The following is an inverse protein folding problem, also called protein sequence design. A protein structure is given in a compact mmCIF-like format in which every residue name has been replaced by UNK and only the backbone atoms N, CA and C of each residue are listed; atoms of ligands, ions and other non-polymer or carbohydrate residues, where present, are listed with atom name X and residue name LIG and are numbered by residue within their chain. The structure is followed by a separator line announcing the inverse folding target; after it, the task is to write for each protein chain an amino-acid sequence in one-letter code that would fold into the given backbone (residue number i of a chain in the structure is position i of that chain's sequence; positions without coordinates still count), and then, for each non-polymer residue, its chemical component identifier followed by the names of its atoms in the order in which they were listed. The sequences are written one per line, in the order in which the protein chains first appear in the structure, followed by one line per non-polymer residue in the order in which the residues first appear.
data_IF_387940719374
#
_entry.id   IF_387940719374
#
_cell.length_a   1.000
_cell.length_b   1.000
_cell.length_c   1.000
_cell.angle_alpha   90.00
_cell.angle_beta   90.00
_cell.angle_gamma   90.00
#
_symmetry.space_group_name_H-M   'P 1'
#
loop_
_entity.id
_entity.type
_entity.pdbx_description
1 polymer ?
#
# COMPACT_ATOMS: atom_id res chain seq x y z
N UNK A 1 -3.25 9.39 17.21
CA UNK A 1 -3.39 8.52 16.35
C UNK A 1 -4.89 7.86 16.48
N UNK A 2 -5.36 7.54 15.41
CA UNK A 2 -6.65 6.26 15.68
C UNK A 2 -6.20 5.07 15.29
N UNK A 3 -5.93 4.09 16.34
CA UNK A 3 -4.94 2.98 16.03
C UNK A 3 -5.66 2.03 15.23
N UNK A 4 -5.95 1.54 14.04
CA UNK A 4 -6.13 0.78 13.38
C UNK A 4 -5.80 -1.10 12.96
N UNK A 5 -6.06 -1.55 12.32
CA UNK A 5 -6.18 -2.97 11.39
C UNK A 5 -6.04 -2.87 10.44
N UNK A 6 -5.16 -3.62 9.38
CA UNK A 6 -6.20 -4.09 8.08
C UNK A 6 -6.63 -5.41 8.10
N UNK A 7 -7.88 -5.72 7.93
CA UNK A 7 -8.40 -7.21 7.90
C UNK A 7 -8.67 -7.36 6.06
N UNK A 8 -8.84 -8.23 5.29
CA UNK A 8 -8.72 -8.78 4.58
C UNK A 8 -10.17 -9.43 3.86
N UNK A 9 -11.06 -9.20 5.50
CA UNK A 9 -12.55 -10.03 5.08
C UNK A 9 -12.79 -11.38 5.43
N UNK A 10 -13.93 -11.92 5.43
CA UNK A 10 -14.70 -12.85 6.36
C UNK A 10 -13.40 -14.09 5.57
N UNK A 11 -12.93 -14.39 5.13
CA UNK A 11 -11.60 -15.29 4.59
C UNK A 11 -9.99 -15.16 5.09
N UNK A 12 -9.81 -13.84 5.71
CA UNK A 12 -8.35 -13.41 6.50
C UNK A 12 -8.59 -14.35 7.50
N UNK A 13 -7.32 -15.17 7.74
CA UNK A 13 -6.57 -16.07 9.14
C UNK A 13 -6.95 -15.24 9.93
N UNK A 14 -6.52 -13.77 10.41
CA UNK A 14 -7.05 -13.18 11.41
C UNK A 14 -8.52 -12.83 11.44
N UNK A 15 -8.89 -13.25 12.42
CA UNK A 15 -10.63 -13.15 12.61
C UNK A 15 -10.85 -11.86 13.79
N UNK A 16 -12.09 -10.87 13.23
CA UNK A 16 -12.36 -10.01 13.94
C UNK A 16 -12.12 -9.82 15.51
N UNK A 17 -12.43 -10.88 15.99
CA UNK A 17 -12.22 -10.86 17.15
C UNK A 17 -11.18 -11.16 17.62
N UNK A 18 -9.99 -11.95 16.78
CA UNK A 18 -8.66 -12.12 17.21
C UNK A 18 -7.99 -10.11 17.25
N UNK A 19 -8.59 -9.29 16.13
CA UNK A 19 -8.13 -8.38 15.62
C UNK A 19 -8.57 -7.27 17.40
N UNK A 20 -9.83 -7.34 17.80
CA UNK A 20 -10.56 -7.08 19.21
C UNK A 20 -9.39 -7.08 20.20
N UNK A 21 -8.73 -8.25 20.20
CA UNK A 21 -7.53 -8.84 21.48
C UNK A 21 -6.31 -7.43 21.27
N UNK A 22 -6.07 -7.24 19.99
CA UNK A 22 -5.01 -6.29 19.70
C UNK A 22 -5.26 -5.07 20.42
N UNK A 23 -6.32 -4.44 20.74
CA UNK A 23 -6.49 -3.47 21.22
C UNK A 23 -6.75 -2.45 20.30
N UNK A 24 -7.17 -2.58 18.86
CA UNK A 24 -7.58 -0.97 18.24
C UNK A 24 -8.71 -1.01 18.05
N UNK A 25 -9.01 0.11 17.61
CA UNK A 25 -10.43 0.73 17.50
C UNK A 25 -11.07 1.09 16.00
N UNK A 26 -10.03 0.60 15.04
CA UNK A 26 -10.73 1.08 13.65
C UNK A 26 -9.86 0.09 12.56
N UNK A 27 -10.73 -0.37 11.54
CA UNK A 27 -10.63 -1.83 10.54
C UNK A 27 -10.28 -0.84 9.54
N UNK A 28 -9.16 -1.05 8.85
CA UNK A 28 -8.73 -0.78 7.56
C UNK A 28 -9.17 -2.16 6.36
N UNK A 29 -9.80 -1.98 5.23
CA UNK A 29 -10.54 -2.94 4.65
C UNK A 29 -11.15 -2.62 3.27
N UNK A 30 -11.27 -3.82 2.44
CA UNK A 30 -11.80 -3.90 1.03
C UNK A 30 -12.58 -4.56 0.75
N UNK A 31 -13.34 -4.09 -0.27
CA UNK A 31 -14.32 -5.47 -0.81
C UNK A 31 -13.63 -6.33 -1.88
N UNK A 32 -12.75 -7.26 -1.88
CA UNK A 32 -11.95 -7.86 -2.60
C UNK A 32 -12.38 -8.41 -3.73
N UNK A 33 -14.01 -9.13 -2.95
CA UNK A 33 -14.85 -10.17 -3.57
C UNK A 33 -15.64 -9.26 -5.26
N UNK A 34 -15.69 -8.19 -5.03
CA UNK A 34 -15.71 -7.37 -6.10
C UNK A 34 -14.91 -7.05 -7.12
N UNK A 35 -15.36 -7.58 -8.46
CA UNK A 35 -15.05 -7.59 -9.62
C UNK A 35 -13.79 -6.48 -9.99
N UNK A 36 -12.90 -6.05 -10.41
CA UNK A 36 -11.79 -5.14 -10.59
C UNK A 36 -12.40 -3.55 -11.38
N UNK A 37 -12.49 -3.13 -11.05
CA UNK A 37 -13.44 -1.88 -11.87
C UNK A 37 -14.68 -1.74 -11.48
N UNK A 38 -15.82 -2.55 -10.90
CA UNK A 38 -16.92 -2.55 -10.33
C UNK A 38 -17.10 -1.63 -8.98
N UNK A 39 -17.95 -0.86 -9.53
CA UNK A 39 -18.46 -0.43 -8.34
C UNK A 39 -19.00 -1.22 -6.80
N UNK A 40 -18.47 -0.18 -5.88
CA UNK A 40 -19.19 -1.51 -4.63
C UNK A 40 -20.46 -0.69 -4.30
N UNK A 41 -21.63 -1.58 -4.18
CA UNK A 41 -22.84 -1.26 -4.11
C UNK A 41 -22.92 -1.17 -2.28
N UNK A 42 -24.23 -0.59 -2.59
CA UNK A 42 -24.30 -0.13 -0.68
C UNK A 42 -24.67 -1.44 -0.17
N UNK A 43 -25.25 -2.43 -0.69
CA UNK A 43 -25.54 -3.34 -0.15
C UNK A 43 -24.33 -4.27 0.80
N UNK A 44 -23.53 -4.21 -0.39
CA UNK A 44 -21.72 -5.17 0.40
C UNK A 44 -21.19 -4.52 1.25
N UNK A 45 -21.56 -3.11 1.34
CA UNK A 45 -20.54 -2.31 2.24
C UNK A 45 -21.15 -2.61 3.83
N UNK A 46 -22.57 -2.42 3.54
CA UNK A 46 -23.68 -2.51 4.97
C UNK A 46 -23.46 -3.77 5.34
N UNK A 47 -22.76 -4.90 4.56
CA UNK A 47 -22.78 -6.46 4.83
C UNK A 47 -21.50 -6.94 5.65
N UNK A 48 -20.62 -5.44 4.71
CA UNK A 48 -18.93 -5.62 5.59
C UNK A 48 -19.16 -4.80 6.57
N UNK A 49 -19.83 -3.91 7.07
CA UNK A 49 -19.98 -3.08 8.40
C UNK A 49 -20.36 -3.90 9.15
N UNK A 50 -21.81 -4.62 8.86
CA UNK A 50 -22.27 -5.46 10.11
C UNK A 50 -21.35 -6.13 10.41
N UNK A 51 -20.73 -6.89 10.08
CA UNK A 51 -19.40 -8.09 10.30
C UNK A 51 -17.87 -7.36 11.13
N UNK A 52 -18.37 -5.97 10.95
CA UNK A 52 -17.22 -5.24 11.80
C UNK A 52 -17.69 -4.51 13.25
N UNK A 53 -18.91 -4.48 12.94
CA UNK A 53 -19.62 -3.90 14.28
C UNK A 53 -20.18 -4.53 14.86
N UNK A 54 -20.27 -5.91 14.85
CA UNK A 54 -20.79 -7.30 15.08
C UNK A 54 -20.07 -7.58 16.58
N UNK A 55 -20.57 -7.63 17.64
CA UNK A 55 -20.28 -7.76 19.09
C UNK A 55 -21.46 -8.57 19.66
N UNK A 56 -21.14 -9.65 20.57
CA UNK A 56 -21.06 -10.41 21.60
C UNK A 56 -22.61 -9.84 22.55
N UNK A 57 -21.86 -8.98 23.27
CA UNK A 57 -22.02 -8.51 24.25
C UNK A 57 -21.95 -6.95 24.26
N UNK A 58 -22.55 -6.03 25.13
CA UNK A 58 -22.34 -4.63 25.34
C UNK A 58 -20.91 -4.25 25.76
N UNK A 59 -20.06 -5.50 26.69
CA UNK A 59 -19.22 -5.19 27.21
C UNK A 59 -18.14 -5.00 25.71
N UNK A 60 -18.14 -6.15 24.88
CA UNK A 60 -16.81 -5.86 23.54
C UNK A 60 -16.58 -4.72 23.43
N UNK A 61 -15.21 -4.78 22.93
CA UNK A 61 -14.67 -3.57 21.80
C UNK A 61 -15.09 -3.10 20.83
N UNK A 62 -16.20 -2.39 20.28
CA UNK A 62 -17.24 -2.08 19.21
C UNK A 62 -15.80 -1.26 18.07
N UNK A 63 -15.52 -2.00 17.04
CA UNK A 63 -14.75 -1.99 16.06
C UNK A 63 -15.74 -0.82 15.39
N UNK A 64 -14.84 -0.03 14.10
CA UNK A 64 -15.77 0.62 13.38
C UNK A 64 -15.02 0.58 12.03
N UNK A 65 -15.35 0.59 10.68
CA UNK A 65 -14.54 0.52 9.29
C UNK A 65 -13.98 1.86 9.23
N UNK A 66 -12.70 2.14 9.83
CA UNK A 66 -11.99 3.20 9.46
C UNK A 66 -11.65 3.58 7.90
N UNK A 67 -11.00 3.15 7.19
CA UNK A 67 -10.29 3.03 6.13
C UNK A 67 -10.91 2.48 5.08
N UNK A 68 -11.70 2.79 3.98
CA UNK A 68 -11.45 2.03 2.79
C UNK A 68 -10.14 1.92 2.09
N UNK A 69 -9.25 0.79 2.23
CA UNK A 69 -7.86 0.95 1.84
C UNK A 69 -8.29 -0.02 -0.15
N UNK A 70 -7.42 0.47 -0.79
CA UNK A 70 -7.52 -0.17 -2.27
C UNK A 70 -8.89 -0.19 -3.01
N UNK A 71 -9.43 1.09 -2.81
CA UNK A 71 -10.47 0.99 -3.70
C UNK A 71 -9.86 1.03 -4.96
N UNK A 72 -10.01 -0.28 -6.28
CA UNK A 72 -9.64 -0.44 -7.41
C UNK A 72 -9.61 0.96 -8.17
N UNK A 73 -8.61 1.55 -8.23
CA UNK A 73 -8.42 2.53 -9.58
C UNK A 73 -8.04 1.60 -10.92
N UNK A 74 -9.25 1.61 -11.99
CA UNK A 74 -8.87 0.44 -13.18
C UNK A 74 -8.06 1.07 -14.16
N UNK A 75 -7.15 0.13 -15.04
CA UNK A 75 -6.13 0.42 -15.46
C UNK A 75 -6.29 1.08 -16.61
N UNK A 76 -7.80 1.10 -17.30
CA UNK A 76 -7.93 2.07 -18.49
C UNK A 76 -7.69 3.30 -17.67
N UNK A 77 -8.13 3.73 -16.48
CA UNK A 77 -8.56 4.87 -16.15
C UNK A 77 -7.03 5.72 -15.73
N UNK A 78 -6.03 4.87 -15.40
CA UNK A 78 -4.82 5.49 -15.48
C UNK A 78 -3.80 5.33 -17.04
N UNK A 79 -4.37 4.37 -17.75
CA UNK A 79 -3.57 4.63 -19.20
C UNK A 79 -4.97 6.08 -20.24
N UNK A 80 -6.02 6.35 -19.38
CA UNK A 80 -7.44 6.69 -19.82
C UNK A 80 -7.43 6.63 -21.53
N UNK A 81 -8.02 4.92 -21.66
CA UNK A 81 -8.09 4.43 -22.80
C UNK A 81 -9.14 3.56 -22.38
N UNK A 82 -9.56 2.59 -23.31
CA UNK A 82 -10.96 1.64 -23.47
C UNK A 82 -11.78 2.16 -22.59
N UNK A 83 -12.60 1.54 -22.02
CA UNK A 83 -13.30 2.14 -20.99
C UNK A 83 -12.98 2.94 -19.63
N UNK A 84 -12.28 3.62 -20.02
CA UNK A 84 -12.01 4.67 -18.82
C UNK A 84 -13.11 5.44 -18.27
N UNK A 85 -14.09 6.10 -18.86
CA UNK A 85 -15.37 6.73 -18.64
C UNK A 85 -15.80 6.05 -17.84
N UNK A 86 -16.87 5.04 -18.30
CA UNK A 86 -17.41 3.68 -17.51
C UNK A 86 -16.69 3.39 -15.95
N UNK A 87 -15.25 3.03 -15.85
CA UNK A 87 -14.96 3.10 -14.93
C UNK A 87 -14.60 4.25 -13.58
N UNK A 88 -14.67 5.35 -14.46
CA UNK A 88 -14.64 6.63 -13.49
C UNK A 88 -15.87 6.66 -12.79
N UNK A 89 -17.09 6.25 -13.69
CA UNK A 89 -18.60 6.42 -12.77
C UNK A 89 -18.91 5.55 -12.21
N UNK A 90 -18.44 4.28 -12.36
CA UNK A 90 -18.29 3.15 -11.02
C UNK A 90 -17.68 3.14 -10.15
N UNK A 91 -16.13 4.43 -10.13
CA UNK A 91 -15.53 4.39 -8.75
C UNK A 91 -16.24 5.96 -8.18
N UNK A 92 -16.91 6.89 -9.07
CA UNK A 92 -17.84 7.89 -8.46
C UNK A 92 -18.87 7.15 -7.71
N UNK A 93 -19.33 5.90 -8.17
CA UNK A 93 -20.37 5.95 -7.37
C UNK A 93 -20.23 5.16 -5.89
N UNK A 94 -18.52 4.42 -5.86
CA UNK A 94 -18.53 3.56 -4.89
C UNK A 94 -17.65 4.56 -3.69
N UNK A 95 -17.50 6.05 -4.06
CA UNK A 95 -16.87 7.11 -3.11
C UNK A 95 -18.25 7.68 -2.86
N UNK A 96 -19.40 7.87 -3.25
CA UNK A 96 -20.80 7.87 -2.63
C UNK A 96 -21.12 7.06 -1.28
N UNK A 97 -21.42 6.04 -2.36
CA UNK A 97 -22.03 4.41 -1.20
C UNK A 97 -20.72 4.30 0.05
N UNK A 98 -19.50 4.71 -0.38
CA UNK A 98 -18.93 4.92 1.48
C UNK A 98 -19.08 5.35 1.82
N UNK A 99 -18.82 7.18 1.75
CA UNK A 99 -19.43 8.04 2.39
C UNK A 99 -20.71 7.72 2.85
N UNK A 100 -22.06 7.77 2.23
CA UNK A 100 -23.00 7.56 2.71
C UNK A 100 -23.29 6.07 4.07
N UNK A 101 -21.90 5.55 4.30
CA UNK A 101 -21.91 4.21 5.08
C UNK A 101 -21.08 4.79 5.99
N UNK A 102 -20.64 6.12 5.94
CA UNK A 102 -19.86 7.06 6.92
C UNK A 102 -18.00 6.61 6.96
N UNK A 103 -17.77 6.26 5.11
CA UNK A 103 -17.03 5.53 5.78
C UNK A 103 -16.19 6.60 4.53
N UNK A 104 -15.35 7.95 5.14
CA UNK A 104 -14.71 8.83 4.66
C UNK A 104 -13.23 8.94 4.50
N UNK A 105 -12.13 8.06 4.79
CA UNK A 105 -11.06 7.52 4.89
C UNK A 105 -10.95 7.13 3.54
N UNK A 106 -10.01 7.03 2.39
CA UNK A 106 -10.52 6.18 1.37
C UNK A 106 -8.79 6.31 0.50
N UNK A 107 -8.21 5.18 0.93
CA UNK A 107 -6.39 5.34 0.35
C UNK A 107 -6.76 4.28 -0.81
N UNK A 108 -6.42 5.13 -2.26
CA UNK A 108 -5.70 4.40 -3.32
C UNK A 108 -4.66 4.30 -3.82
N UNK A 109 -4.50 3.84 -5.14
CA UNK A 109 -2.97 3.26 -5.35
C UNK A 109 -3.47 3.89 -7.42
N UNK A 110 -2.42 4.64 -7.42
CA UNK A 110 -2.35 4.98 -9.25
C UNK A 110 -1.23 4.41 -9.81
N UNK A 111 -0.39 3.16 -9.67
CA UNK A 111 0.31 2.58 -9.90
C UNK A 111 -0.11 1.26 -11.43
N UNK A 112 0.53 2.04 -12.33
CA UNK A 112 0.32 0.96 -13.77
C UNK A 112 0.48 -0.40 -13.28
N UNK A 113 -0.65 -1.65 -13.43
CA UNK A 113 -1.00 -2.74 -13.05
C UNK A 113 -0.14 -3.25 -11.87
N UNK A 114 0.13 -3.15 -11.44
CA UNK A 114 0.79 -3.90 -9.88
C UNK A 114 1.38 -2.70 -8.41
N UNK A 115 0.39 -3.12 -7.74
CA UNK A 115 0.61 -1.97 -6.54
C UNK A 115 1.60 -2.09 -6.07
N UNK A 116 2.63 -3.57 -6.05
CA UNK A 116 2.91 -3.89 -5.07
C UNK A 116 3.90 -5.09 -5.08
N UNK A 117 5.26 -4.63 -5.14
CA UNK A 117 5.91 -6.08 -5.84
C UNK A 117 7.40 -6.26 -4.81
N UNK A 118 7.09 -7.74 -4.41
CA UNK A 118 8.05 -8.07 -3.64
C UNK A 118 8.69 -9.33 -4.50
N UNK A 119 9.82 -9.89 -4.42
CA UNK A 119 11.25 -10.97 -5.58
C UNK A 119 10.78 -12.16 -4.25
N UNK A 120 10.76 -11.70 -3.20
CA UNK A 120 10.56 -12.86 -2.07
C UNK A 120 9.78 -12.50 -0.93
N UNK A 121 8.59 -13.40 -0.37
CA UNK A 121 7.64 -13.42 0.35
C UNK A 121 7.96 -14.46 1.10
N UNK A 122 9.14 -15.06 1.54
CA UNK A 122 9.68 -15.75 2.22
C UNK A 122 10.92 -15.84 3.38
N UNK A 123 11.40 -14.64 2.78
CA UNK A 123 12.92 -13.99 3.26
C UNK A 123 13.42 -14.23 4.95
N UNK A 124 13.99 -15.69 5.09
CA UNK A 124 14.31 -15.82 6.41
C UNK A 124 15.29 -14.68 6.83
N UNK A 125 14.93 -13.99 7.98
CA UNK A 125 15.79 -13.56 8.93
C UNK A 125 16.62 -14.35 9.91
N UNK A 126 18.20 -14.02 10.41
CA UNK A 126 18.67 -14.40 11.71
C UNK A 126 18.09 -14.84 12.43
N UNK A 127 16.94 -14.29 12.84
CA UNK A 127 16.00 -15.06 14.22
C UNK A 127 15.33 -15.79 13.81
N UNK A 128 15.37 -16.11 12.35
CA UNK A 128 14.23 -17.55 11.90
C UNK A 128 12.72 -16.80 11.26
N UNK A 129 12.69 -15.68 12.07
CA UNK A 129 11.37 -14.87 11.18
C UNK A 129 11.18 -14.65 9.54
N UNK A 130 10.02 -14.95 9.68
CA UNK A 130 10.34 -14.66 7.89
C UNK A 130 9.66 -13.14 7.37
N UNK A 131 9.76 -12.71 6.47
CA UNK A 131 9.72 -11.60 6.37
C UNK A 131 9.67 -11.18 4.46
N UNK A 132 9.07 -10.19 3.98
CA UNK A 132 8.80 -9.91 2.87
C UNK A 132 10.59 -9.15 2.47
N UNK A 133 10.99 -9.76 0.77
CA UNK A 133 12.21 -9.18 0.17
C UNK A 133 11.83 -8.69 -1.17
N UNK A 134 12.68 -7.54 -1.58
CA UNK A 134 12.63 -7.19 -3.04
C UNK A 134 14.10 -7.15 -3.02
N UNK A 135 14.60 -7.97 -4.03
CA UNK A 135 15.77 -8.08 -4.53
C UNK A 135 15.83 -7.67 -6.34
N UNK A 136 17.07 -6.45 -6.05
CA UNK A 136 16.23 -6.07 -7.93
C UNK A 136 17.39 -6.75 -9.22
N UNK A 137 18.50 -7.82 -8.44
CA UNK A 137 18.79 -8.92 -9.46
C UNK A 137 17.65 -9.68 -10.01
N UNK A 138 17.12 -9.76 -9.16
CA UNK A 138 15.56 -11.36 -9.21
C UNK A 138 15.10 -10.51 -10.15
N UNK A 139 14.29 -9.21 -9.71
CA UNK A 139 13.67 -8.16 -10.86
C UNK A 139 14.17 -8.13 -12.23
N UNK A 140 15.49 -7.92 -12.26
CA UNK A 140 16.39 -8.07 -13.49
C UNK A 140 16.40 -9.73 -14.11
N UNK A 141 16.42 -10.30 -13.73
CA UNK A 141 16.39 -12.28 -13.71
C UNK A 141 14.68 -12.17 -14.54
N UNK A 142 14.26 -11.20 -13.58
CA UNK A 142 12.30 -12.08 -14.20
C UNK A 142 11.96 -11.57 -15.39
N UNK A 143 12.60 -9.78 -15.57
CA UNK A 143 12.37 -8.86 -16.72
C UNK A 143 12.94 -9.42 -17.99
N UNK A 144 13.97 -9.80 -18.02
CA UNK A 144 14.95 -9.89 -18.87
C UNK A 144 14.44 -11.71 -19.53
N UNK A 145 14.63 -12.59 -18.34
CA UNK A 145 14.60 -13.70 -18.75
C UNK A 145 13.41 -14.34 -18.41
N UNK A 146 12.65 -14.35 -18.08
CA UNK A 146 11.24 -14.52 -17.97
C UNK A 146 10.01 -14.25 -18.46
N UNK A 147 10.17 -12.73 -18.77
CA UNK A 147 8.91 -12.12 -19.02
C UNK A 147 9.60 -11.94 -20.48
N UNK A 148 10.77 -11.42 -20.51
CA UNK A 148 11.47 -11.16 -21.70
C UNK A 148 11.16 -9.89 -22.41
N UNK A 149 10.39 -8.90 -21.86
CA UNK A 149 10.32 -7.75 -22.22
C UNK A 149 11.11 -6.81 -23.04
N UNK A 150 10.91 -6.24 -24.07
CA UNK A 150 11.36 -5.68 -25.06
C UNK A 150 11.96 -4.55 -24.47
N UNK A 151 13.38 -4.30 -24.68
CA UNK A 151 14.61 -3.11 -24.27
C UNK A 151 14.82 -3.27 -22.80
N UNK A 152 14.12 -4.52 -22.16
CA UNK A 152 14.24 -4.76 -20.43
C UNK A 152 16.05 -4.67 -20.34
N UNK A 153 16.69 -4.97 -21.42
CA UNK A 153 18.14 -5.23 -20.62
C UNK A 153 18.78 -3.19 -20.64
N UNK A 154 17.89 -2.34 -21.12
CA UNK A 154 18.52 -1.21 -21.42
C UNK A 154 18.11 -0.13 -19.76
N UNK A 155 16.98 -0.92 -19.23
CA UNK A 155 17.05 -0.20 -18.01
C UNK A 155 18.10 -1.03 -16.76
N UNK A 156 19.38 -1.71 -17.51
CA UNK A 156 20.09 -2.45 -16.18
C UNK A 156 21.40 -2.44 -17.14
N UNK A 157 22.09 -2.35 -16.33
CA UNK A 157 24.05 -2.21 -16.42
C UNK A 157 24.12 -3.78 -17.29
N UNK A 158 24.99 -3.85 -17.74
CA UNK A 158 25.64 -5.06 -18.39
C UNK A 158 26.04 -6.07 -17.14
N UNK A 159 26.99 -5.57 -16.46
CA UNK A 159 27.41 -6.14 -14.84
C UNK A 159 25.64 -6.82 -14.08
N UNK A 160 24.82 -5.87 -13.95
CA UNK A 160 23.77 -6.08 -13.29
C UNK A 160 22.74 -7.61 -13.90
N UNK A 161 22.71 -7.76 -15.71
CA UNK A 161 22.22 -8.54 -16.38
C UNK A 161 22.91 -9.92 -16.23
N UNK A 162 24.53 -9.56 -16.21
CA UNK A 162 25.83 -10.79 -15.86
C UNK A 162 24.98 -11.85 -14.72
N UNK A 163 24.96 -10.96 -13.53
CA UNK A 163 24.56 -11.61 -12.25
C UNK A 163 23.21 -12.05 -12.22
N UNK A 164 22.07 -11.18 -12.71
CA UNK A 164 20.75 -12.07 -12.96
C UNK A 164 20.76 -13.12 -13.43
N UNK A 165 21.53 -13.34 -14.80
CA UNK A 165 21.70 -14.32 -15.21
C UNK A 165 22.44 -15.63 -14.38
N UNK A 166 23.62 -15.41 -14.06
CA UNK A 166 24.17 -16.41 -13.09
C UNK A 166 23.06 -16.65 -11.78
N UNK A 167 23.00 -15.80 -11.09
CA UNK A 167 21.61 -15.43 -9.82
C UNK A 167 20.52 -16.77 -10.44
N UNK A 168 20.01 -16.41 -11.51
CA UNK A 168 18.70 -17.33 -12.26
C UNK A 168 19.17 -18.70 -12.53
N UNK A 169 20.14 -19.15 -13.23
CA UNK A 169 20.91 -20.48 -13.29
C UNK A 169 21.22 -21.18 -11.88
N UNK A 170 21.85 -20.58 -10.60
CA UNK A 170 21.73 -21.15 -9.67
C UNK A 170 20.49 -21.53 -8.74
N UNK A 171 19.12 -21.01 -8.97
CA UNK A 171 18.62 -21.07 -8.78
C UNK A 171 17.83 -22.46 -8.90
N UNK A 172 16.95 -23.06 -7.47
CA UNK A 172 16.64 -24.22 -7.85
C UNK A 172 14.88 -23.62 -8.44
N UNK A 173 14.26 -24.69 -8.76
CA UNK A 173 12.68 -25.01 -9.85
C UNK A 173 11.78 -23.86 -8.45
N UNK A 174 12.30 -24.58 -7.66
CA UNK A 174 11.07 -24.48 -6.73
C UNK A 174 11.27 -22.52 -6.55
N UNK A 175 12.63 -22.08 -6.26
CA UNK A 175 12.69 -20.76 -6.09
C UNK A 175 12.01 -19.91 -7.32
N UNK A 176 12.61 -20.63 -8.61
CA UNK A 176 11.92 -19.67 -10.11
C UNK A 176 10.55 -20.11 -10.05
N UNK A 177 9.84 -20.72 -9.37
CA UNK A 177 8.06 -20.78 -8.96
C UNK A 177 7.70 -19.98 -8.07
N UNK A 178 8.68 -19.52 -7.19
CA UNK A 178 8.98 -18.51 -6.27
C UNK A 178 8.31 -17.20 -6.61
N UNK A 179 9.80 -17.02 -7.48
CA UNK A 179 9.85 -16.12 -8.44
C UNK A 179 8.40 -15.62 -9.09
N UNK A 180 8.45 -16.49 -9.95
CA UNK A 180 7.03 -16.44 -10.75
C UNK A 180 5.50 -15.89 -9.94
N UNK A 181 5.32 -16.79 -8.90
CA UNK A 181 3.98 -16.45 -8.50
C UNK A 181 4.28 -15.28 -7.58
N UNK A 182 5.46 -14.95 -6.76
CA UNK A 182 4.94 -13.30 -6.21
C UNK A 182 5.21 -12.18 -6.75
N UNK A 183 5.92 -12.42 -8.38
CA UNK A 183 5.96 -11.20 -9.00
C UNK A 183 4.44 -10.94 -10.27
N UNK A 184 4.14 -12.66 -10.19
CA UNK A 184 2.51 -12.37 -11.27
C UNK A 184 1.09 -11.98 -10.30
N UNK A 185 1.54 -12.44 -9.01
CA UNK A 185 0.41 -12.47 -7.89
C UNK A 185 -0.28 -11.22 -7.26
N UNK A 186 0.74 -10.47 -7.61
CA UNK A 186 1.05 -8.70 -6.78
C UNK A 186 0.61 -8.97 -5.41
N UNK A 187 -0.13 -7.83 -4.60
CA UNK A 187 -0.74 -7.94 -3.84
C UNK A 187 -1.63 -8.91 -3.38
N UNK A 188 -1.72 -9.90 -1.81
CA UNK A 188 -2.75 -10.81 -1.97
C UNK A 188 -4.22 -9.85 -1.59
N UNK A 189 -4.18 -8.86 -1.32
CA UNK A 189 -5.42 -8.15 -1.43
C UNK A 189 -6.26 -8.15 -3.07
N UNK A 190 -5.24 -8.31 -4.08
CA UNK A 190 -5.33 -8.10 -5.34
C UNK A 190 -6.44 -9.23 -6.26
N UNK A 191 -7.59 -10.17 -6.12
CA UNK A 191 -7.69 -11.37 -6.88
C UNK A 191 -7.04 -11.47 -8.35
N UNK A 192 -6.19 -10.42 -8.94
CA UNK A 192 -5.51 -9.84 -9.89
C UNK A 192 -4.01 -10.74 -10.29
N UNK A 193 -4.27 -12.07 -10.75
CA UNK A 193 -3.43 -13.15 -11.20
C UNK A 193 -3.44 -13.14 -12.29
N UNK A 194 -2.28 -12.60 -12.92
CA UNK A 194 -1.45 -12.78 -13.98
C UNK A 194 -0.96 -13.81 -14.93
N UNK A 195 -1.02 -14.95 -15.83
CA UNK A 195 -0.36 -15.65 -16.56
C UNK A 195 0.51 -14.48 -16.89
N UNK A 196 2.14 -14.98 -17.45
CA UNK A 196 2.85 -14.06 -18.22
C UNK A 196 2.76 -13.52 -19.44
N UNK A 197 1.65 -14.20 -20.25
CA UNK A 197 0.95 -13.89 -21.86
C UNK A 197 -0.16 -12.05 -21.35
N UNK A 198 -0.63 -12.36 -20.12
CA UNK A 198 -1.69 -11.46 -19.90
C UNK A 198 -0.66 -10.36 -19.34
N UNK A 199 0.30 -10.51 -18.31
CA UNK A 199 1.15 -9.70 -17.61
C UNK A 199 1.80 -8.58 -19.22
N UNK A 200 2.80 -9.22 -20.28
CA UNK A 200 2.99 -8.93 -21.31
C UNK A 200 2.10 -8.22 -21.81
N UNK A 201 0.88 -8.18 -22.28
CA UNK A 201 0.04 -8.14 -22.92
C UNK A 201 -0.70 -6.52 -22.36
N UNK A 202 -0.58 -6.71 -20.93
CA UNK A 202 -1.39 -5.09 -19.71
C UNK A 202 0.13 -4.38 -20.22
N UNK A 203 1.64 -4.91 -20.07
CA UNK A 203 2.60 -3.68 -19.86
C UNK A 203 2.47 -3.55 -21.72
N UNK A 204 1.98 -3.96 -22.34
CA UNK A 204 2.22 -3.43 -23.80
C UNK A 204 1.21 -1.96 -23.96
N UNK A 205 -0.06 -2.28 -23.36
CA UNK A 205 -0.80 -1.32 -22.96
C UNK A 205 -0.55 0.05 -22.80
N UNK A 206 0.69 0.23 -21.42
CA UNK A 206 1.36 1.32 -21.28
C UNK A 206 2.51 1.27 -21.44
N UNK A 207 3.12 1.29 -23.27
CA UNK A 207 4.35 1.65 -23.64
C UNK A 207 4.46 2.80 -24.12
N UNK A 208 3.62 3.48 -24.53
CA UNK A 208 3.30 4.85 -24.75
C UNK A 208 3.73 5.84 -23.97
N UNK A 209 2.79 5.15 -22.67
CA UNK A 209 2.99 6.28 -21.50
C UNK A 209 4.02 6.83 -20.61
N UNK A 210 4.31 7.79 -20.87
CA UNK A 210 5.43 8.32 -19.85
C UNK A 210 5.50 8.85 -18.40
N UNK A 211 6.52 9.19 -17.67
CA UNK A 211 5.94 10.04 -16.29
C UNK A 211 5.29 11.18 -16.04
N UNK A 212 5.16 11.61 -17.70
CA UNK A 212 4.27 12.94 -17.70
C UNK A 212 2.63 12.69 -18.07
N UNK A 213 2.83 11.54 -18.88
CA UNK A 213 1.29 11.52 -19.16
C UNK A 213 0.40 10.96 -18.37
N UNK A 214 1.43 10.19 -17.29
CA UNK A 214 0.81 9.41 -15.99
C UNK A 214 0.39 10.03 -14.83
N UNK A 215 1.02 11.29 -14.51
CA UNK A 215 1.00 12.57 -14.14
C UNK A 215 -0.30 13.44 -14.63
N UNK A 216 -0.52 13.60 -15.86
CA UNK A 216 -1.83 13.96 -16.24
C UNK A 216 -2.66 13.42 -16.19
N UNK A 217 -2.82 12.19 -16.74
CA UNK A 217 -3.72 10.85 -16.58
C UNK A 217 -4.43 10.69 -14.90
N UNK A 218 -3.22 10.75 -13.55
CA UNK A 218 -4.16 10.92 -12.39
C UNK A 218 -4.54 12.87 -12.42
N UNK A 219 -4.19 13.69 -12.36
CA UNK A 219 -4.83 14.95 -12.70
C UNK A 219 -6.17 15.15 -13.14
N UNK A 220 -5.87 14.43 -14.31
CA UNK A 220 -7.35 14.65 -14.79
C UNK A 220 -8.66 13.51 -14.37
N UNK A 221 -7.95 12.38 -14.03
CA UNK A 221 -8.96 11.30 -12.87
C UNK A 221 -9.05 12.50 -11.66
N UNK A 222 -8.24 12.82 -10.86
CA UNK A 222 -8.84 13.92 -9.73
C UNK A 222 -9.82 14.70 -10.23
N UNK A 223 -9.30 15.58 -11.35
CA UNK A 223 -10.46 16.50 -11.54
C UNK A 223 -11.80 15.99 -11.72
N UNK A 224 -12.14 15.04 -12.30
CA UNK A 224 -13.44 13.88 -12.83
C UNK A 224 -14.27 13.81 -10.75
N UNK A 225 -13.52 13.19 -10.07
CA UNK A 225 -13.76 13.14 -8.75
C UNK A 225 -13.72 13.91 -7.74
N UNK A 226 -13.07 15.39 -8.01
CA UNK A 226 -12.98 16.18 -6.45
C UNK A 226 -14.30 16.60 -6.32
N UNK A 227 -15.28 17.24 -7.22
CA UNK A 227 -16.87 17.61 -6.80
C UNK A 227 -17.71 16.22 -5.91
N UNK A 228 -17.25 15.13 -5.86
CA UNK A 228 -17.71 14.43 -4.69
C UNK A 228 -16.79 14.18 -3.57
N UNK A 229 -15.45 14.25 -3.80
CA UNK A 229 -14.80 14.36 -2.63
C UNK A 229 -14.68 15.47 -1.68
N UNK A 230 -14.99 16.67 -2.30
CA UNK A 230 -15.93 17.96 -1.47
C UNK A 230 -16.65 17.81 -1.12
N UNK A 231 -17.75 17.90 -1.62
CA UNK A 231 -19.40 17.55 -1.11
C UNK A 231 -19.27 16.39 0.26
N UNK A 232 -19.12 14.90 -0.24
CA UNK A 232 -18.67 14.30 0.85
C UNK A 232 -18.05 14.28 1.94
N UNK A 233 -17.30 15.38 1.79
CA UNK A 233 -16.09 15.63 3.10
C UNK A 233 -15.27 14.13 3.47
N UNK A 234 -14.97 14.12 1.99
CA UNK A 234 -13.86 12.13 1.40
C UNK A 234 -12.32 13.31 1.72
N UNK A 235 -12.00 12.31 2.83
CA UNK A 235 -10.15 11.82 3.05
C UNK A 235 -9.74 11.19 2.02
N UNK A 236 -9.00 11.64 0.60
CA UNK A 236 -8.93 10.40 -0.17
C UNK A 236 -7.10 10.67 -0.25
N UNK A 237 -6.53 9.41 -0.47
CA UNK A 237 -5.41 9.77 0.25
C UNK A 237 -4.43 8.77 -0.89
N UNK A 238 -3.93 8.79 -2.12
CA UNK A 238 -2.69 8.17 -2.34
C UNK A 238 -2.10 7.63 -1.72
N UNK A 239 -1.74 6.31 -2.09
CA UNK A 239 -0.39 5.43 -1.61
C UNK A 239 0.94 5.69 -2.22
N UNK A 240 1.75 5.99 -1.33
CA UNK A 240 2.72 6.03 -2.44
C UNK A 240 3.60 4.71 -2.82
N UNK A 241 4.30 4.88 -4.46
CA UNK A 241 4.82 3.51 -5.20
C UNK A 241 5.81 2.73 -4.15
N UNK A 242 5.37 1.47 -4.46
CA UNK A 242 5.95 0.22 -3.53
C UNK A 242 6.72 -0.94 -4.30
N UNK A 243 7.47 -0.80 -5.07
CA UNK A 243 8.88 0.27 -4.03
C UNK A 243 8.93 1.56 -4.78
N UNK A 244 9.52 2.33 -4.75
CA UNK A 244 9.37 3.83 -5.65
C UNK A 244 10.42 4.39 -6.33
N UNK A 245 9.74 3.11 -7.08
CA UNK A 245 10.74 3.32 -8.74
C UNK A 245 10.46 2.57 -10.02
N UNK A 246 10.48 2.57 -11.35
CA UNK A 246 9.74 1.72 -12.36
C UNK A 246 10.09 0.62 -12.44
N UNK A 247 8.66 -0.15 -12.70
CA UNK A 247 8.76 -2.15 -12.37
C UNK A 247 8.17 -2.10 -14.12
N UNK A 248 8.70 -3.46 -14.36
CA UNK A 248 8.53 -3.28 -15.72
C UNK A 248 8.50 -2.53 -17.26
N UNK A 249 9.43 -1.90 -16.67
CA UNK A 249 9.57 -0.52 -17.23
C UNK A 249 8.85 1.27 -17.30
N UNK A 250 7.58 0.49 -16.42
CA UNK A 250 6.38 1.35 -16.49
C UNK A 250 6.76 2.86 -14.94
N UNK A 251 6.02 4.02 -15.49
CA UNK A 251 6.51 5.33 -14.56
C UNK A 251 5.87 5.02 -13.55
N UNK A 252 6.53 5.25 -12.18
CA UNK A 252 5.99 5.73 -11.21
C UNK A 252 5.83 7.42 -11.20
N UNK A 253 4.75 7.48 -9.89
CA UNK A 253 4.43 8.87 -9.68
C UNK A 253 4.23 9.43 -8.58
N UNK A 254 4.44 8.51 -7.48
CA UNK A 254 4.09 8.76 -6.28
C UNK A 254 5.46 8.56 -5.32
N UNK A 255 6.73 8.77 -5.87
CA UNK A 255 7.97 7.99 -4.95
C UNK A 255 8.55 9.39 -4.51
N UNK A 256 8.43 10.08 -4.48
CA UNK A 256 9.18 11.04 -3.83
C UNK A 256 8.83 12.02 -3.38
N UNK A 257 9.47 13.44 -2.61
CA UNK A 257 8.32 14.92 -2.15
C UNK A 257 7.82 15.49 -3.85
N UNK A 258 9.00 15.61 -4.41
CA UNK A 258 8.57 16.12 -5.69
C UNK A 258 7.00 16.07 -6.20
N UNK A 259 6.45 14.61 -6.29
CA UNK A 259 5.52 14.22 -6.48
C UNK A 259 4.32 14.44 -5.87
N UNK A 260 4.99 14.46 -4.05
CA UNK A 260 3.91 15.12 -3.32
C UNK A 260 3.63 16.12 -3.76
N UNK A 261 4.89 17.21 -4.30
CA UNK A 261 4.46 18.53 -4.12
C UNK A 261 3.58 18.69 -5.50
N UNK A 262 3.39 17.48 -6.66
CA UNK A 262 2.91 17.66 -7.79
C UNK A 262 1.12 17.53 -7.44
N UNK A 263 1.27 16.25 -6.83
CA UNK A 263 -0.34 16.32 -6.05
C UNK A 263 -0.90 17.25 -5.13
N UNK A 264 -0.60 17.53 -4.32
CA UNK A 264 -0.79 18.54 -3.52
C UNK A 264 -1.20 19.97 -4.12
N UNK A 265 -0.50 20.25 -5.45
CA UNK A 265 -0.24 21.02 -6.15
C UNK A 265 -1.58 21.19 -6.96
N UNK A 266 -2.67 20.29 -7.52
CA UNK A 266 -3.36 20.01 -8.55
C UNK A 266 -4.70 20.03 -7.39
N UNK A 267 -5.06 19.91 -6.31
CA UNK A 267 -6.03 20.94 -5.62
C UNK A 267 -5.12 21.02 -4.26
N UNK A 268 -5.38 22.17 -3.75
CA UNK A 268 -4.55 22.73 -2.07
C UNK A 268 -5.67 22.45 -1.31
N UNK A 269 -6.31 21.22 -1.55
CA UNK A 269 -7.43 21.00 -0.42
C UNK A 269 -7.04 19.49 0.18
N UNK A 270 -7.30 19.74 1.62
CA UNK A 270 -6.80 18.44 2.19
C UNK A 270 -8.10 16.96 1.93
N UNK A 271 -8.54 17.10 1.11
CA UNK A 271 -8.98 15.93 0.92
C UNK A 271 -8.80 15.80 -0.61
N UNK A 272 -7.77 16.18 -0.99
CA UNK A 272 -6.52 15.62 -1.96
C UNK A 272 -5.20 15.43 -1.03
N UNK A 273 -5.50 14.05 -0.57
CA UNK A 273 -4.45 13.95 0.73
C UNK A 273 -2.73 12.66 0.17
N UNK A 274 -2.35 12.74 1.13
CA UNK A 274 -1.40 11.04 0.68
C UNK A 274 -1.98 10.33 1.98
N UNK A 275 -1.18 8.75 1.98
CA UNK A 275 -1.00 7.88 2.34
C UNK A 275 0.60 7.56 3.00
N UNK A 276 0.81 8.82 4.54
CA UNK A 276 2.08 8.36 4.71
C UNK A 276 2.64 7.07 4.78
N UNK A 277 3.09 6.26 3.72
CA UNK A 277 3.75 4.94 4.27
C UNK A 277 5.36 5.48 4.50
N UNK A 278 5.72 4.91 5.90
CA UNK A 278 6.66 5.58 5.92
C UNK A 278 8.31 4.44 4.96
N UNK A 279 7.36 3.22 5.25
CA UNK A 279 8.61 1.78 4.38
C UNK A 279 8.47 2.29 2.97
N UNK A 280 7.60 2.28 2.60
CA UNK A 280 7.44 2.48 1.18
C UNK A 280 8.30 3.79 0.31
N UNK A 281 8.57 5.36 1.26
CA UNK A 281 9.20 5.97 0.96
C UNK A 281 10.03 5.93 1.51
N UNK A 282 10.56 5.23 2.28
CA UNK A 282 12.35 5.07 2.95
C UNK A 282 13.11 4.60 2.40
N UNK A 283 12.65 3.70 1.25
CA UNK A 283 13.08 2.54 0.52
C UNK A 283 14.15 3.52 -0.61
N UNK A 284 13.89 4.50 -1.16
CA UNK A 284 14.90 5.61 -1.73
C UNK A 284 15.17 6.75 -0.16
N UNK A 285 16.40 6.05 -0.29
CA UNK A 285 17.58 6.99 0.66
C UNK A 285 17.26 8.46 0.69
N UNK A 286 16.97 8.90 -0.82
CA UNK A 286 16.91 10.43 -0.79
C UNK A 286 15.69 10.96 -0.08
N UNK A 287 14.63 10.44 0.06
CA UNK A 287 13.69 10.50 0.65
C UNK A 287 13.82 10.99 1.94
N UNK A 288 13.63 12.21 2.73
CA UNK A 288 13.80 12.62 4.03
C UNK A 288 12.22 12.63 4.71
N UNK A 289 11.43 11.59 5.32
CA UNK A 289 10.68 11.68 6.01
C UNK A 289 9.54 12.57 7.05
N UNK A 290 10.65 12.70 7.78
CA UNK A 290 10.63 13.77 8.62
C UNK A 290 10.69 15.20 8.05
N UNK A 291 11.24 15.58 6.86
CA UNK A 291 10.62 16.57 6.32
C UNK A 291 9.53 17.08 5.54
N UNK A 292 9.04 15.41 5.22
CA UNK A 292 7.74 15.11 4.20
C UNK A 292 6.70 15.71 5.06
N UNK A 293 6.20 15.10 6.76
CA UNK A 293 5.75 15.59 7.28
C UNK A 293 5.85 17.08 7.61
N UNK A 294 6.78 17.15 7.87
CA UNK A 294 6.93 19.01 8.61
C UNK A 294 6.22 19.87 7.17
N UNK A 295 6.26 19.28 5.88
CA UNK A 295 6.14 20.39 4.89
C UNK A 295 4.78 19.99 4.32
N UNK A 296 4.21 18.82 4.20
CA UNK A 296 3.00 17.77 4.02
C UNK A 296 1.86 17.29 4.62
N UNK A 297 2.26 17.75 6.42
CA UNK A 297 1.30 17.05 7.68
C UNK A 297 0.04 17.36 6.69
N UNK A 298 -0.63 18.52 6.67
CA UNK A 298 -1.79 18.77 6.29
C UNK A 298 -2.73 18.05 5.18
N UNK A 299 -1.83 17.22 4.68
CA UNK A 299 -2.88 16.49 3.35
C UNK A 299 -2.15 15.01 4.08
N UNK A 300 -1.70 14.44 5.06
CA UNK A 300 -1.20 13.27 5.57
C UNK A 300 -2.83 12.78 6.09
N UNK A 301 -3.79 11.91 4.97
CA UNK A 301 -5.09 11.72 5.86
C UNK A 301 -5.01 10.13 6.08
N UNK A 302 -4.25 9.53 6.31
CA UNK A 302 -3.68 8.38 6.43
C UNK A 302 -2.32 7.85 6.74
N UNK A 303 -2.02 6.95 7.55
CA UNK A 303 -0.82 6.16 8.12
C UNK A 303 -0.44 4.73 8.07
N UNK A 304 0.61 4.07 7.04
CA UNK A 304 1.21 2.97 7.57
C UNK A 304 3.01 3.17 8.15
N UNK A 305 2.70 3.29 9.80
CA UNK A 305 4.01 2.80 10.47
C UNK A 305 4.63 1.30 9.72
N UNK A 306 5.43 1.42 8.56
CA UNK A 306 5.93 0.58 8.77
C UNK A 306 8.05 0.86 8.38
N UNK A 307 8.72 -0.34 8.53
CA UNK A 307 10.22 -0.14 8.54
C UNK A 307 10.82 -0.89 7.62
N UNK A 308 12.04 -0.45 7.04
CA UNK A 308 12.44 -1.37 5.93
C UNK A 308 14.38 -1.56 6.28
N UNK A 309 14.80 -2.55 6.16
CA UNK A 309 16.20 -2.17 6.32
C UNK A 309 16.76 -2.44 4.58
N UNK A 310 17.86 -1.78 4.49
CA UNK A 310 18.36 -1.65 2.93
C UNK A 310 19.66 -2.32 2.62
N UNK A 311 19.54 -2.81 1.88
CA UNK A 311 21.43 -3.36 1.48
C UNK A 311 22.06 -1.75 1.21
N UNK A 312 23.22 -2.10 1.77
CA UNK A 312 24.38 -0.81 0.87
C UNK A 312 24.73 -0.68 -0.69
N UNK A 313 24.62 0.28 -0.93
CA UNK A 313 24.68 0.41 -2.37
C UNK A 313 24.02 -0.54 -3.44
N UNK A 314 22.77 -1.14 -3.20
CA UNK A 314 21.81 -1.71 -4.13
C UNK A 314 20.23 -1.13 -3.88
N UNK A 315 19.53 -1.75 -4.72
CA UNK A 315 18.02 -1.57 -4.61
C UNK A 315 17.52 -2.00 -3.93
N UNK A 316 18.07 -3.27 -3.24
CA UNK A 316 17.60 -4.24 -2.48
C UNK A 316 17.31 -3.44 -0.75
N UNK A 317 15.58 -4.31 -0.62
CA UNK A 317 15.54 -3.91 0.80
C UNK A 317 14.47 -5.09 1.23
N UNK A 318 14.51 -5.78 2.63
CA UNK A 318 13.77 -6.12 3.43
C UNK A 318 13.21 -5.43 4.13
N UNK A 319 11.64 -5.88 4.73
CA UNK A 319 10.60 -5.34 5.79
C UNK A 319 11.39 -5.74 7.18
N UNK A 320 11.30 -4.65 8.05
CA UNK A 320 12.66 -4.83 8.76
C UNK A 320 10.92 -4.77 10.30
N UNK A 321 11.71 -5.44 11.76
CA UNK A 321 10.51 -5.27 12.80
C UNK A 321 10.46 -3.19 13.02
N UNK A 322 9.26 -2.93 13.68
CA UNK A 322 9.40 -1.02 13.22
C UNK A 322 10.12 -0.55 14.05
N UNK A 323 10.78 -0.91 14.59
CA UNK A 323 12.13 -0.08 15.64
C UNK A 323 13.24 -0.50 15.41
N UNK A 324 13.43 -1.27 14.34
CA UNK A 324 15.06 -1.78 14.10
C UNK A 324 15.26 -1.75 12.73
N UNK A 325 14.71 -0.80 11.46
CA UNK A 325 14.57 -0.63 10.23
C UNK A 325 15.44 0.87 10.20
N UNK A 326 15.76 1.04 8.98
CA UNK A 326 16.11 2.30 9.09
C UNK A 326 15.35 3.98 8.72
N UNK A 327 14.37 3.74 9.32
CA UNK A 327 13.58 5.11 9.63
C UNK A 327 13.14 4.76 11.41
N UNK A 328 14.20 6.51 11.75
CA UNK A 328 13.77 6.40 13.19
C UNK A 328 12.46 7.02 13.63
N UNK A 329 11.56 5.40 13.86
CA UNK A 329 9.98 5.78 14.30
C UNK A 329 10.02 6.66 15.36
N UNK A 330 10.45 6.75 16.09
CA UNK A 330 10.59 7.44 17.35
C UNK A 330 10.04 8.64 16.84
N UNK A 331 10.81 9.48 15.84
CA UNK A 331 11.35 10.72 15.97
C UNK A 331 10.07 11.26 14.73
N UNK A 332 9.37 9.84 13.86
CA UNK A 332 8.24 10.05 13.02
C UNK A 332 6.88 10.05 13.83
N UNK A 333 6.71 9.37 15.05
CA UNK A 333 5.63 9.60 15.74
C UNK A 333 6.18 10.86 16.10
N UNK A 334 6.65 11.41 16.93
CA UNK A 334 6.49 12.60 17.36
C UNK A 334 6.23 13.74 16.47
N UNK A 335 6.62 14.17 15.02
CA UNK A 335 6.40 14.85 14.44
C UNK A 335 4.72 14.86 13.99
N UNK A 336 4.20 13.36 13.72
CA UNK A 336 2.87 12.71 13.60
C UNK A 336 2.10 13.23 14.84
N UNK A 337 2.44 13.35 16.14
CA UNK A 337 1.85 13.53 17.02
C UNK A 337 1.32 15.79 16.92
N UNK A 338 2.63 15.91 16.71
CA UNK A 338 2.85 17.52 16.80
C UNK A 338 1.64 18.23 15.52
N UNK A 339 1.66 17.36 14.17
CA UNK A 339 0.79 17.69 13.57
C UNK A 339 -0.85 17.27 13.89
N UNK A 340 -1.34 16.41 14.53
CA UNK A 340 -2.57 15.86 15.10
C UNK A 340 -2.97 16.96 16.33
N UNK A 341 -2.05 17.91 17.42
CA UNK A 341 -1.46 19.05 18.13
C UNK A 341 -2.19 20.16 17.31
N UNK A 342 -1.63 20.05 16.24
CA UNK A 342 -1.22 21.37 15.56
C UNK A 342 -3.15 21.59 14.53
N UNK A 343 -3.61 19.99 14.57
CA UNK A 343 -4.52 20.40 13.71
C UNK A 343 -6.03 20.41 14.73
N UNK A 344 -5.49 19.66 15.50
CA UNK A 344 -6.86 20.20 17.26
C UNK A 344 -6.96 21.40 17.11
N UNK A 345 -5.94 22.55 17.11
CA UNK A 345 -5.90 23.62 17.63
C UNK A 345 -6.39 24.61 16.66
N UNK A 346 -6.58 24.12 15.32
CA UNK A 346 -7.01 24.48 14.34
C UNK A 346 -8.41 23.87 13.88
N UNK A 347 -9.32 23.91 14.72
CA UNK A 347 -10.47 23.13 14.94
C UNK A 347 -10.77 22.14 13.66
N UNK A 348 -9.96 21.20 13.54
CA UNK A 348 -9.56 20.18 12.04
C UNK A 348 -9.48 18.85 12.65
N UNK A 349 -10.40 18.23 11.96
CA UNK A 349 -9.96 16.56 12.15
C UNK A 349 -8.80 16.27 12.54
N UNK A 350 -8.52 15.42 13.63
CA UNK A 350 -6.75 15.16 14.22
C UNK A 350 -6.13 14.00 14.23
N UNK A 351 -7.71 13.15 14.77
CA UNK A 351 -7.08 11.52 14.62
C UNK A 351 -7.21 10.91 13.34
N UNK A 352 -5.77 11.00 12.94
CA UNK A 352 -5.08 10.18 11.80
C UNK A 352 -5.28 9.05 11.66
N UNK A 353 -6.04 7.87 11.08
CA UNK A 353 -6.01 6.53 11.46
C UNK A 353 -4.82 6.03 10.87
N UNK A 354 -3.90 5.02 11.50
CA UNK A 354 -2.79 4.74 11.94
C UNK A 354 -3.19 2.81 11.73
N UNK A 355 -1.72 2.22 10.71
CA UNK A 355 -2.11 0.77 11.03
C UNK A 355 -0.21 0.47 11.12
N UNK A 356 -0.16 -0.34 11.59
CA UNK A 356 1.56 -1.23 11.43
C UNK A 356 1.16 -1.92 10.18
N UNK A 357 1.65 -1.81 9.42
CA UNK A 357 1.46 -1.90 7.49
C UNK A 357 1.91 -3.26 7.80
N UNK A 358 3.16 -4.17 7.86
CA UNK A 358 3.50 -5.26 7.47
C UNK A 358 4.19 -5.66 9.18
N UNK A 359 3.83 -6.99 9.50
CA UNK A 359 4.88 -7.73 10.12
C UNK A 359 5.38 -9.18 10.18
N UNK A 360 6.35 -9.63 10.42
CA UNK A 360 6.90 -10.63 10.40
C UNK A 360 6.05 -12.02 10.94
N UNK A 361 6.80 -12.95 9.82
CA UNK A 361 6.06 -14.30 10.22
C UNK A 361 6.42 -14.97 10.91
N UNK A 362 6.13 -14.73 12.65
CA UNK A 362 6.98 -15.37 14.00
C UNK A 362 5.81 -16.46 14.15
N UNK A 363 6.68 -17.17 15.36
CA UNK A 363 6.31 -18.53 15.66
C UNK A 363 5.28 -18.82 15.58
N UNK A 364 3.85 -19.42 15.79
CA UNK A 364 2.60 -20.01 15.76
C UNK A 364 2.46 -19.47 14.45
N UNK A 365 2.44 -18.30 13.92
CA UNK A 365 1.82 -17.82 12.52
C UNK A 365 2.89 -18.58 11.65
N UNK A 366 4.12 -19.05 11.43
CA UNK A 366 5.03 -20.25 10.84
C UNK A 366 4.44 -21.06 10.80
N UNK A 367 3.67 -21.65 11.42
CA UNK A 367 2.10 -22.95 10.93
C UNK A 367 1.18 -22.84 10.26
N UNK A 368 0.91 -21.66 9.98
CA UNK A 368 -0.47 -21.00 9.67
C UNK A 368 -0.14 -20.91 8.03
N UNK A 369 -1.47 -21.24 7.36
CA UNK A 369 -1.50 -20.53 6.17
C UNK A 369 -2.06 -18.93 6.07
N UNK A 370 -0.81 -17.93 6.23
CA UNK A 370 -0.98 -16.53 6.11
C UNK A 370 -0.98 -15.48 4.88
N UNK A 371 -1.18 -14.44 4.70
CA UNK A 371 -1.35 -13.50 3.92
C UNK A 371 0.65 -13.27 4.01
N UNK A 372 0.96 -13.07 2.93
CA UNK A 372 2.45 -12.94 3.36
C UNK A 372 2.82 -11.12 3.96
N UNK A 373 3.29 -11.31 4.97
CA UNK A 373 3.34 -9.53 5.03
C UNK A 373 2.50 -9.61 6.53
N UNK A 374 1.36 -10.30 6.41
CA UNK A 374 0.20 -9.42 7.67
C UNK A 374 -0.29 -10.83 8.42
N UNK A 375 1.23 -11.48 8.79
CA UNK A 375 0.91 -12.15 10.67
C UNK A 375 0.02 -11.49 11.22
N UNK A 376 -1.04 -11.65 11.81
CA UNK A 376 -1.25 -11.05 12.92
C UNK A 376 -0.26 -11.25 14.22
N UNK A 377 0.62 -12.32 14.57
CA UNK A 377 1.45 -11.90 15.69
C UNK A 377 2.73 -11.03 15.64
N UNK A 378 3.13 -10.88 14.18
CA UNK A 378 4.17 -9.97 13.92
C UNK A 378 3.52 -8.39 13.65
N UNK A 379 2.30 -8.54 13.42
CA UNK A 379 2.02 -7.08 13.32
C UNK A 379 1.12 -6.38 14.75
N UNK A 380 0.92 -7.30 15.44
CA UNK A 380 0.43 -7.23 17.06
C UNK A 380 1.58 -6.49 17.69
N UNK A 381 2.97 -7.40 17.22
CA UNK A 381 3.97 -7.01 18.08
C UNK A 381 4.27 -5.14 17.77
N UNK A 382 4.07 -5.41 16.25
CA UNK A 382 4.72 -3.69 15.70
C UNK A 382 3.94 -2.84 16.39
N UNK A 383 2.66 -3.03 16.62
CA UNK A 383 1.37 -2.12 16.64
C UNK A 383 1.77 -2.21 18.61
N UNK A 384 2.07 -2.86 19.42
CA UNK A 384 2.26 -2.62 20.82
C UNK A 384 3.64 -1.99 20.85
N UNK A 385 4.94 -2.06 19.99
CA UNK A 385 5.65 -1.39 20.28
C UNK A 385 5.13 -0.11 19.63
N UNK A 386 4.84 0.44 19.03
CA UNK A 386 4.03 1.36 18.22
C UNK A 386 3.29 2.44 19.15
N UNK A 387 2.41 1.75 19.91
CA UNK A 387 1.56 1.72 21.14
C UNK A 387 2.61 2.80 22.44
N UNK A 388 3.51 1.65 22.28
CA UNK A 388 4.50 2.21 23.95
C UNK A 388 4.94 3.50 23.06
N UNK A 389 5.42 4.19 22.28
CA UNK A 389 5.86 5.28 21.71
C UNK A 389 5.15 6.34 21.56
N UNK A 390 3.71 6.07 21.44
CA UNK A 390 2.85 7.13 21.62
C UNK A 390 2.13 7.40 22.74
N UNK A 391 2.28 6.85 23.68
CA UNK A 391 1.49 6.79 25.10
C UNK A 391 3.54 7.38 25.62
N UNK A 392 4.66 7.04 25.48
CA UNK A 392 5.62 7.88 25.92
C UNK A 392 5.56 9.23 25.71
N UNK A 393 5.18 9.92 24.42
CA UNK A 393 5.51 10.96 23.61
C UNK A 393 4.11 12.12 24.17
N UNK A 394 2.99 11.57 24.39
CA UNK A 394 1.88 12.20 24.37
C UNK A 394 1.55 12.73 26.26
#
# INVERSE_FOLDING_TARGET
MELTFRWFGPNDPAKINHIRQVGVTGIVTSLNHIKYGEKWIDYEIKKRKKIINEVKSSKELKLKWSVAESLPVHNDIKSRSGKYKYYIDQYKDSLVNLSKNQIKTICYNFMPLIDWVRTDLNYKLKNNAIALKYDHLKMCAFEVIILKIKDADKRYTKKQIIKAKEIFKKMKNSEKHSLKKSLLGGLAANDRKFSINELKYEIDKFKEINHTDLRNNLKNFLVEIFPILKEHKIKYCIHPDDPPYNIFGLPRIMSNENDIKYLTSIFKHENNGITLCTGSLSVDKKNNIERIIKKYGKYINFIHLRNIKRDTNSKNFYESDHLDGDVNMVNIIKLILKEEKRRKRNNRPFNIPMRPDHGHTIIYDQDKKIIPGYSLLGRMKGLAELKGIIKALN
#
